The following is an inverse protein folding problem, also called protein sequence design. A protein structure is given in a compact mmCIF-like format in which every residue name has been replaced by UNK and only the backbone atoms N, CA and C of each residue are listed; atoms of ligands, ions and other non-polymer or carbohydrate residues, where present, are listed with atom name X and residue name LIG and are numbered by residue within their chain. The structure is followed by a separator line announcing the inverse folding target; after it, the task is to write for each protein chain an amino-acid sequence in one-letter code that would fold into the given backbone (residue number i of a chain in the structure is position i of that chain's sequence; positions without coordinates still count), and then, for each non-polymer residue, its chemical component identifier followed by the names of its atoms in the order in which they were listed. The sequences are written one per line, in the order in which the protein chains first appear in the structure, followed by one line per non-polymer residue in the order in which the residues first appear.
data_IF_482902167529
#
_entry.id   IF_482902167529
#
_cell.length_a   1.000
_cell.length_b   1.000
_cell.length_c   1.000
_cell.angle_alpha   90.00
_cell.angle_beta   90.00
_cell.angle_gamma   90.00
#
_symmetry.space_group_name_H-M   'P 1'
#
loop_
_entity.id
_entity.type
_entity.pdbx_description
1 polymer ?
#
# COMPACT_ATOMS: atom_id res chain seq x y z
N UNK A 1 -56.32 -17.03 -9.24
CA UNK A 1 -55.48 -17.84 -7.76
C UNK A 1 -55.61 -19.54 -8.46
N UNK A 2 -57.39 -19.98 -8.32
CA UNK A 2 -57.69 -21.18 -8.68
C UNK A 2 -56.86 -21.68 -9.96
N UNK A 3 -57.41 -20.90 -11.29
CA UNK A 3 -56.30 -21.38 -12.25
C UNK A 3 -54.93 -21.98 -12.24
N UNK A 4 -54.05 -21.32 -11.46
CA UNK A 4 -52.47 -21.55 -10.93
C UNK A 4 -52.60 -22.70 -10.62
N UNK A 5 -53.51 -22.52 -9.43
CA UNK A 5 -53.69 -24.40 -8.39
C UNK A 5 -54.31 -25.31 -9.14
N UNK A 6 -54.90 -25.16 -10.24
CA UNK A 6 -55.49 -26.13 -11.02
C UNK A 6 -54.37 -26.91 -12.33
N UNK A 7 -53.65 -25.93 -12.82
CA UNK A 7 -52.14 -26.08 -13.57
C UNK A 7 -51.16 -26.47 -12.80
N UNK A 8 -50.97 -26.05 -11.42
CA UNK A 8 -50.52 -27.05 -11.05
C UNK A 8 -50.32 -28.24 -10.51
N UNK A 9 -51.85 -28.86 -10.16
CA UNK A 9 -52.49 -30.51 -10.10
C UNK A 9 -52.47 -31.05 -11.22
N UNK A 10 -52.38 -30.67 -12.56
CA UNK A 10 -52.50 -31.65 -13.34
C UNK A 10 -51.06 -31.63 -14.17
N UNK A 11 -49.97 -31.53 -13.40
CA UNK A 11 -48.70 -31.87 -14.23
C UNK A 11 -48.54 -30.53 -15.67
N UNK A 12 -48.91 -30.18 -15.97
CA UNK A 12 -48.59 -29.44 -17.15
C UNK A 12 -47.84 -28.00 -17.04
N UNK A 13 -47.05 -27.78 -15.77
CA UNK A 13 -46.65 -26.50 -15.82
C UNK A 13 -44.69 -27.01 -15.86
N UNK A 14 -44.53 -27.76 -15.64
CA UNK A 14 -43.70 -28.70 -14.93
C UNK A 14 -42.61 -28.11 -16.96
N UNK A 15 -43.29 -28.41 -18.06
CA UNK A 15 -42.73 -28.16 -19.28
C UNK A 15 -42.00 -27.00 -19.60
N UNK A 16 -43.37 -25.89 -19.44
CA UNK A 16 -43.10 -24.41 -19.69
C UNK A 16 -42.14 -24.13 -18.73
N UNK A 17 -42.01 -24.33 -17.43
CA UNK A 17 -41.54 -24.11 -16.34
C UNK A 17 -40.02 -24.27 -16.39
N UNK A 18 -39.55 -25.61 -17.14
CA UNK A 18 -38.43 -26.34 -17.49
C UNK A 18 -37.95 -25.88 -18.72
N UNK A 19 -38.75 -25.57 -19.71
CA UNK A 19 -38.12 -24.23 -20.83
C UNK A 19 -37.82 -22.97 -20.37
N UNK A 20 -38.46 -22.25 -19.84
CA UNK A 20 -38.24 -21.10 -19.50
C UNK A 20 -36.84 -21.01 -18.23
N UNK A 21 -36.95 -22.04 -17.69
CA UNK A 21 -35.46 -22.04 -16.65
C UNK A 21 -34.09 -22.54 -17.62
N UNK A 22 -33.90 -23.66 -19.25
CA UNK A 22 -33.07 -23.40 -19.43
C UNK A 22 -32.75 -22.63 -20.70
N UNK A 23 -33.66 -21.39 -20.93
CA UNK A 23 -33.67 -20.09 -21.40
C UNK A 23 -32.92 -19.25 -21.05
N UNK A 24 -33.59 -19.06 -19.12
CA UNK A 24 -32.79 -18.32 -18.70
C UNK A 24 -31.35 -18.85 -18.31
N UNK A 25 -31.34 -19.91 -18.45
CA UNK A 25 -30.01 -20.23 -17.78
C UNK A 25 -28.90 -19.93 -18.70
N UNK A 26 -29.21 -19.96 -20.43
CA UNK A 26 -28.83 -19.92 -21.64
C UNK A 26 -28.53 -18.30 -21.92
N UNK A 27 -29.29 -17.47 -21.57
CA UNK A 27 -29.56 -16.44 -21.44
C UNK A 27 -28.30 -15.95 -20.19
N UNK A 28 -28.40 -16.06 -19.22
CA UNK A 28 -27.52 -16.18 -18.24
C UNK A 28 -25.80 -16.45 -18.40
N UNK A 29 -26.33 -17.31 -19.45
CA UNK A 29 -24.54 -17.96 -19.67
C UNK A 29 -23.67 -16.85 -20.28
N UNK A 30 -24.79 -16.43 -21.44
CA UNK A 30 -24.23 -15.79 -22.69
C UNK A 30 -23.95 -14.07 -22.48
N UNK A 31 -24.57 -13.78 -21.27
CA UNK A 31 -24.54 -12.77 -20.29
C UNK A 31 -23.26 -12.57 -19.52
N UNK A 32 -23.09 -13.45 -18.86
CA UNK A 32 -21.47 -14.05 -18.26
C UNK A 32 -20.19 -13.70 -19.14
N UNK A 33 -20.42 -14.80 -20.15
CA UNK A 33 -19.28 -14.89 -21.79
C UNK A 33 -18.98 -13.50 -21.73
N UNK A 34 -20.13 -12.55 -22.22
CA UNK A 34 -19.81 -11.05 -22.72
C UNK A 34 -18.78 -10.37 -21.96
N UNK A 35 -19.82 -10.27 -20.25
CA UNK A 35 -19.17 -9.62 -19.63
C UNK A 35 -17.48 -10.09 -19.07
N UNK A 36 -17.20 -11.12 -19.36
CA UNK A 36 -16.10 -12.40 -19.31
C UNK A 36 -15.43 -11.29 -20.54
N UNK A 37 -15.43 -11.78 -21.48
CA UNK A 37 -14.96 -11.37 -23.13
C UNK A 37 -14.39 -9.60 -22.57
N UNK A 38 -15.37 -8.92 -22.52
CA UNK A 38 -15.19 -7.26 -22.23
C UNK A 38 -14.31 -6.57 -21.25
N UNK A 39 -14.39 -7.66 -20.42
CA UNK A 39 -13.53 -7.02 -19.09
C UNK A 39 -11.75 -7.75 -19.57
N UNK A 40 -12.12 -8.49 -20.19
CA UNK A 40 -10.63 -9.58 -20.25
C UNK A 40 -10.00 -8.66 -21.68
N UNK A 41 -10.86 -8.23 -22.92
CA UNK A 41 -10.24 -7.22 -23.67
C UNK A 41 -9.74 -5.99 -23.15
N UNK A 42 -10.55 -5.04 -22.06
CA UNK A 42 -10.09 -4.23 -21.72
C UNK A 42 -8.70 -4.11 -21.13
N UNK A 43 -8.74 -4.88 -20.06
CA UNK A 43 -7.66 -5.50 -19.79
C UNK A 43 -6.31 -5.50 -20.36
N UNK A 44 -6.21 -6.55 -21.60
CA UNK A 44 -5.23 -6.74 -22.62
C UNK A 44 -5.43 -5.55 -23.12
N UNK A 45 -6.05 -4.75 -23.58
CA UNK A 45 -5.95 -3.36 -24.17
C UNK A 45 -4.71 -2.57 -23.40
N UNK A 46 -5.34 -2.23 -22.48
CA UNK A 46 -4.62 -1.49 -21.00
C UNK A 46 -3.29 -2.12 -21.19
N UNK A 47 -2.71 -3.14 -20.66
CA UNK A 47 -1.58 -3.67 -20.93
C UNK A 47 -0.72 -3.75 -22.24
N UNK A 48 -1.40 -3.58 -23.61
CA UNK A 48 -0.36 -3.42 -24.45
C UNK A 48 0.38 -2.11 -24.49
N UNK A 49 -0.83 -1.35 -23.76
CA UNK A 49 -0.51 0.24 -23.68
C UNK A 49 -0.27 1.05 -22.77
N UNK A 50 0.20 -0.05 -21.55
CA UNK A 50 0.95 0.06 -20.59
C UNK A 50 2.37 0.05 -21.62
N UNK A 51 2.65 -1.35 -22.09
CA UNK A 51 4.15 -1.30 -22.43
C UNK A 51 4.54 -0.75 -23.35
N UNK A 52 3.36 0.05 -24.37
CA UNK A 52 3.99 0.89 -24.85
C UNK A 52 4.45 2.05 -24.56
N UNK A 53 3.83 2.75 -23.60
CA UNK A 53 4.11 3.89 -22.67
C UNK A 53 5.54 3.81 -22.43
N UNK A 54 5.55 2.35 -21.53
CA UNK A 54 6.89 2.16 -20.76
C UNK A 54 7.96 2.60 -21.80
N UNK A 55 7.83 1.99 -22.85
CA UNK A 55 9.11 1.58 -23.87
C UNK A 55 9.77 2.91 -23.92
N UNK A 56 8.70 4.35 -23.78
CA UNK A 56 8.71 5.89 -24.64
C UNK A 56 8.94 6.50 -22.67
N UNK A 57 8.64 5.78 -22.00
CA UNK A 57 8.66 6.03 -20.60
C UNK A 57 10.38 6.04 -19.90
N UNK A 58 10.92 4.89 -20.59
CA UNK A 58 12.24 4.39 -20.01
C UNK A 58 13.59 5.37 -20.74
N UNK A 59 12.62 5.67 -22.09
CA UNK A 59 14.02 6.29 -22.89
C UNK A 59 13.90 8.22 -22.46
N UNK A 60 12.69 8.64 -21.84
CA UNK A 60 12.72 9.97 -21.23
C UNK A 60 13.30 9.38 -19.79
N UNK A 61 13.19 8.77 -18.78
CA UNK A 61 13.89 8.86 -17.59
C UNK A 61 15.31 8.55 -17.56
N UNK A 62 15.73 7.85 -19.18
CA UNK A 62 16.91 7.60 -18.95
C UNK A 62 17.52 8.80 -19.29
N UNK A 63 17.18 9.33 -20.59
CA UNK A 63 17.67 10.62 -20.92
C UNK A 63 17.84 12.11 -19.56
N UNK A 64 16.72 11.62 -18.70
CA UNK A 64 16.60 12.84 -17.75
C UNK A 64 17.95 12.34 -16.65
N UNK A 65 17.60 11.17 -16.40
CA UNK A 65 18.26 10.28 -15.22
C UNK A 65 19.92 9.92 -15.05
N UNK A 66 20.03 10.00 -16.16
CA UNK A 66 21.44 8.81 -16.67
C UNK A 66 22.33 9.94 -17.76
N UNK A 67 21.59 10.62 -18.54
CA UNK A 67 21.84 11.35 -19.76
C UNK A 67 22.16 13.12 -18.99
N UNK A 68 21.77 13.54 -17.68
CA UNK A 68 21.71 14.95 -17.40
C UNK A 68 20.76 15.42 -18.19
N UNK A 69 20.08 15.56 -19.25
CA UNK A 69 19.00 16.39 -19.77
C UNK A 69 18.20 16.59 -18.99
N UNK A 70 17.97 18.27 -19.20
CA UNK A 70 17.14 18.99 -18.35
C UNK A 70 15.67 18.49 -18.49
N UNK A 71 14.63 18.23 -17.16
CA UNK A 71 13.39 18.23 -17.75
C UNK A 71 12.66 19.15 -18.43
N UNK A 72 13.11 20.34 -18.28
CA UNK A 72 12.74 21.42 -18.57
C UNK A 72 12.53 21.37 -20.65
N UNK A 73 13.48 20.43 -21.22
CA UNK A 73 13.57 20.22 -22.36
C UNK A 73 12.97 19.20 -22.89
N UNK A 74 12.61 18.27 -21.64
CA UNK A 74 11.37 17.12 -22.24
C UNK A 74 10.08 17.53 -22.35
N UNK A 75 9.72 18.40 -21.33
CA UNK A 75 8.68 19.53 -20.97
C UNK A 75 8.31 20.24 -22.00
N UNK A 76 9.15 20.96 -22.84
CA UNK A 76 9.33 21.39 -24.36
C UNK A 76 8.66 20.83 -25.63
N UNK A 77 8.53 19.19 -25.25
CA UNK A 77 8.12 18.33 -26.31
C UNK A 77 6.92 18.42 -26.24
N UNK A 78 6.00 19.29 -27.58
CA UNK A 78 4.60 18.49 -27.53
C UNK A 78 4.03 17.10 -27.46
N UNK A 79 4.74 16.14 -28.21
CA UNK A 79 4.45 14.92 -28.17
C UNK A 79 4.56 14.03 -26.80
N UNK A 80 5.20 14.53 -25.50
CA UNK A 80 5.50 14.32 -24.27
C UNK A 80 4.27 15.08 -23.80
N UNK A 81 3.74 16.08 -24.29
CA UNK A 81 2.99 16.89 -23.13
C UNK A 81 1.38 15.72 -23.65
N UNK A 82 1.13 15.88 -24.97
CA UNK A 82 0.06 15.20 -25.42
C UNK A 82 0.12 13.96 -24.30
N UNK A 83 0.74 13.17 -24.72
CA UNK A 83 0.80 12.17 -23.88
C UNK A 83 0.77 12.33 -22.34
N UNK A 84 1.35 13.13 -22.04
CA UNK A 84 1.24 13.22 -20.33
C UNK A 84 0.28 14.32 -19.89
N UNK A 85 -0.57 14.68 -20.53
CA UNK A 85 -2.10 14.73 -20.28
C UNK A 85 -3.20 13.55 -19.70
N UNK A 86 -2.74 12.37 -20.53
CA UNK A 86 -3.34 11.47 -20.42
C UNK A 86 -3.20 10.77 -18.77
N UNK A 87 -4.08 10.16 -18.07
CA UNK A 87 -4.09 9.88 -16.45
C UNK A 87 -3.34 8.86 -16.76
N UNK A 88 -4.01 7.92 -17.48
CA UNK A 88 -3.23 6.45 -17.54
C UNK A 88 -2.01 6.43 -18.28
N UNK A 89 -1.29 7.87 -19.08
CA UNK A 89 0.48 7.58 -19.08
C UNK A 89 0.90 8.05 -17.20
N UNK A 90 0.46 9.08 -17.34
CA UNK A 90 0.63 9.69 -15.42
C UNK A 90 0.87 8.94 -14.72
N UNK A 91 0.38 7.59 -14.61
CA UNK A 91 -0.12 6.28 -13.51
C UNK A 91 0.83 5.64 -14.17
N UNK A 92 1.59 5.16 -15.52
CA UNK A 92 2.57 4.15 -16.06
C UNK A 92 4.04 4.84 -15.15
N UNK A 93 4.03 5.88 -15.69
CA UNK A 93 5.22 6.98 -15.42
C UNK A 93 5.51 6.87 -14.18
N UNK A 94 4.35 7.03 -13.38
CA UNK A 94 4.93 6.86 -11.23
C UNK A 94 5.27 5.92 -10.77
N UNK A 95 4.49 4.82 -11.93
CA UNK A 95 4.85 3.82 -11.74
C UNK A 95 6.52 2.95 -11.88
N UNK A 96 6.88 3.16 -13.33
CA UNK A 96 8.14 3.51 -13.61
C UNK A 96 9.28 3.97 -12.84
N UNK A 97 8.85 5.33 -12.17
CA UNK A 97 9.78 6.23 -11.36
C UNK A 97 9.42 5.60 -9.98
N UNK A 98 8.73 4.70 -9.49
CA UNK A 98 8.77 4.25 -8.24
C UNK A 98 9.64 2.80 -8.49
N UNK A 99 9.80 2.31 -9.44
CA UNK A 99 10.12 0.69 -9.75
C UNK A 99 12.08 1.37 -9.72
N UNK A 100 11.94 2.72 -10.61
CA UNK A 100 13.11 2.78 -10.41
C UNK A 100 14.20 3.50 -9.19
N UNK A 101 13.24 4.29 -8.70
CA UNK A 101 13.32 4.84 -7.15
C UNK A 101 13.33 3.98 -5.98
N UNK A 102 13.10 2.47 -6.29
CA UNK A 102 13.19 1.51 -4.93
C UNK A 102 14.46 0.78 -5.33
N UNK A 103 14.75 0.93 -6.34
CA UNK A 103 16.52 0.03 -6.92
C UNK A 103 18.22 0.71 -6.80
N UNK A 104 17.63 2.11 -6.78
CA UNK A 104 18.48 3.23 -6.77
C UNK A 104 18.62 4.13 -5.62
N UNK A 105 20.04 4.42 -5.21
CA UNK A 105 20.48 5.36 -4.40
C UNK A 105 21.24 6.24 -4.63
N UNK A 106 21.65 7.29 -3.68
CA UNK A 106 22.26 8.56 -3.66
C UNK A 106 21.93 9.43 -4.82
N UNK A 107 22.72 9.85 -5.80
CA UNK A 107 22.48 10.97 -7.02
C UNK A 107 20.99 10.33 -7.78
N UNK A 108 21.40 9.48 -8.24
CA UNK A 108 20.20 8.59 -9.35
C UNK A 108 19.09 9.12 -8.25
N UNK A 109 18.74 8.45 -7.01
CA UNK A 109 17.22 8.74 -6.00
C UNK A 109 17.11 10.20 -6.08
N UNK A 110 17.86 10.66 -5.76
CA UNK A 110 17.72 12.21 -5.81
C UNK A 110 17.21 12.91 -6.68
N UNK A 111 17.45 12.50 -8.05
CA UNK A 111 17.13 12.92 -9.90
C UNK A 111 15.53 12.66 -10.20
N UNK A 112 15.51 11.08 -9.56
CA UNK A 112 14.11 10.64 -9.61
C UNK A 112 12.91 11.59 -8.78
N UNK A 113 13.65 11.82 -7.42
CA UNK A 113 12.83 12.91 -6.21
C UNK A 113 12.43 14.22 -7.44
N UNK A 114 13.59 14.51 -7.84
CA UNK A 114 13.43 15.72 -8.46
C UNK A 114 12.42 16.01 -9.63
N UNK A 115 12.82 14.63 -10.57
CA UNK A 115 11.69 14.86 -11.63
C UNK A 115 9.99 14.97 -11.31
N UNK A 116 10.01 13.95 -9.44
CA UNK A 116 8.85 13.43 -9.42
C UNK A 116 7.91 15.05 -9.03
N UNK A 117 8.57 15.30 -8.26
CA UNK A 117 9.03 17.37 -8.10
C UNK A 117 8.58 18.40 -9.35
N UNK A 118 9.19 18.23 -10.18
CA UNK A 118 8.75 19.18 -11.31
C UNK A 118 7.97 18.50 -12.59
N UNK A 119 7.47 17.42 -12.57
CA UNK A 119 6.35 17.30 -13.10
C UNK A 119 5.03 17.42 -12.93
N UNK A 120 4.84 17.68 -11.13
CA UNK A 120 3.63 18.33 -10.59
C UNK A 120 3.13 17.00 -10.44
N UNK A 121 3.98 15.26 -10.53
CA UNK A 121 2.90 14.07 -10.04
C UNK A 121 2.33 13.89 -8.52
N UNK A 122 3.34 15.05 -7.65
CA UNK A 122 3.12 15.37 -6.15
C UNK A 122 1.40 15.17 -6.40
N UNK A 123 1.31 16.31 -6.87
CA UNK A 123 -0.31 16.83 -6.78
C UNK A 123 -1.49 15.85 -7.38
N UNK A 124 -0.98 15.15 -8.22
CA UNK A 124 -1.93 13.76 -8.58
C UNK A 124 -1.74 12.41 -7.65
N UNK A 125 -0.70 12.09 -6.61
CA UNK A 125 -0.96 11.65 -5.62
C UNK A 125 -1.74 12.15 -4.28
N UNK A 126 -1.44 13.16 -3.96
CA UNK A 126 -2.21 14.02 -2.88
C UNK A 126 -3.76 13.73 -2.99
N UNK A 127 -3.81 14.31 -4.67
CA UNK A 127 -5.34 13.62 -5.24
C UNK A 127 -5.72 12.50 -4.68
N UNK A 128 -5.20 11.36 -5.08
CA UNK A 128 -5.54 10.10 -5.04
C UNK A 128 -5.92 9.78 -3.43
N UNK A 129 -5.37 11.03 -1.90
CA UNK A 129 -5.39 10.06 -1.10
C UNK A 129 -7.20 10.65 -0.36
N UNK A 130 -7.90 11.78 -1.45
CA UNK A 130 -9.07 12.44 -1.45
C UNK A 130 -10.35 11.28 -1.57
N UNK A 131 -9.33 9.72 -2.67
CA UNK A 131 -10.28 8.48 -2.96
C UNK A 131 -11.47 8.27 -1.67
N UNK A 132 -12.39 7.67 -2.22
CA UNK A 132 -13.28 6.73 -1.82
C UNK A 132 -12.95 5.36 -1.63
N UNK A 133 -12.26 4.95 -2.63
CA UNK A 133 -11.67 3.86 -2.96
C UNK A 133 -10.57 3.46 -2.35
N UNK A 134 -9.84 3.01 -1.04
CA UNK A 134 -8.86 2.04 -0.36
C UNK A 134 -7.70 2.02 -0.76
N UNK A 135 -8.02 0.96 -2.38
CA UNK A 135 -6.86 1.22 -3.26
C UNK A 135 -6.07 1.99 -3.92
N UNK A 136 -6.86 2.61 -4.40
CA UNK A 136 -6.82 4.60 -5.11
C UNK A 136 -5.75 5.15 -3.52
N UNK A 137 -6.14 5.58 -2.73
CA UNK A 137 -5.54 6.07 -1.26
C UNK A 137 -4.08 4.66 -1.46
N UNK A 138 -4.03 3.86 -1.03
CA UNK A 138 -2.94 3.15 -0.86
C UNK A 138 -1.99 3.45 -2.08
N UNK A 139 -2.65 3.39 -3.32
CA UNK A 139 -1.65 3.83 -4.19
C UNK A 139 -1.01 5.48 -4.14
N UNK A 140 -2.02 6.26 -3.72
CA UNK A 140 -1.27 7.94 -3.27
C UNK A 140 -0.61 7.73 -2.43
N UNK A 141 -0.72 7.20 -1.12
CA UNK A 141 0.40 6.93 0.05
C UNK A 141 1.49 6.18 -0.41
N UNK A 142 1.42 4.94 -1.07
CA UNK A 142 3.52 4.49 -1.40
C UNK A 142 3.89 5.47 -2.57
N UNK A 143 3.16 6.24 -3.15
CA UNK A 143 4.06 7.28 -4.13
C UNK A 143 4.62 8.35 -3.50
N UNK A 144 3.63 8.82 -2.51
CA UNK A 144 4.28 9.81 -2.06
C UNK A 144 5.63 9.75 -0.70
N UNK A 145 5.54 8.52 -0.27
CA UNK A 145 6.18 8.11 0.99
C UNK A 145 7.46 7.77 0.06
N UNK A 146 7.49 7.10 -1.18
CA UNK A 146 8.67 6.38 -1.69
C UNK A 146 9.35 7.86 -2.13
N UNK A 147 8.87 8.75 -2.70
CA UNK A 147 9.89 10.12 -2.98
C UNK A 147 9.72 10.99 -1.51
N UNK A 148 9.55 10.34 -0.37
CA UNK A 148 10.12 11.35 0.79
C UNK A 148 9.46 12.80 0.77
N UNK A 149 7.88 12.54 0.27
CA UNK A 149 7.38 13.70 0.84
C UNK A 149 6.46 13.99 2.22
N UNK A 150 7.02 14.49 2.74
CA UNK A 150 7.39 14.92 4.44
C UNK A 150 5.68 15.58 4.11
N UNK A 151 5.09 16.63 3.57
CA UNK A 151 3.98 17.38 3.83
C UNK A 151 2.28 16.17 3.56
N UNK A 152 3.10 15.08 3.04
CA UNK A 152 2.06 14.08 3.21
C UNK A 152 1.99 12.92 4.23
N UNK A 153 2.56 13.84 5.65
CA UNK A 153 2.61 12.50 6.65
C UNK A 153 1.06 12.68 7.53
N UNK A 154 0.88 14.08 7.03
CA UNK A 154 -0.33 14.25 8.42
C UNK A 154 -1.57 13.43 7.90
N UNK A 155 -1.78 13.56 6.23
CA UNK A 155 -2.82 13.18 5.67
C UNK A 155 -3.01 11.46 5.52
N UNK A 156 -1.60 11.06 5.56
CA UNK A 156 -0.89 9.48 5.37
C UNK A 156 -1.67 9.20 7.24
N UNK A 157 -1.63 9.42 7.97
CA UNK A 157 -1.58 9.40 9.29
C UNK A 157 -3.15 9.30 9.48
N UNK A 158 -4.28 10.47 8.78
CA UNK A 158 -5.58 10.14 8.71
C UNK A 158 -6.11 9.01 8.43
N UNK A 159 -5.42 8.68 7.16
CA UNK A 159 -5.74 7.26 6.68
C UNK A 159 -5.34 6.13 7.29
N UNK A 160 -4.74 6.01 8.80
CA UNK A 160 -4.22 4.92 8.99
C UNK A 160 -5.27 4.48 10.10
N UNK A 161 -6.54 5.37 10.76
CA UNK A 161 -7.68 5.46 10.97
C UNK A 161 -9.03 4.66 10.39
N UNK A 162 -8.84 4.11 9.24
CA UNK A 162 -9.48 4.09 8.16
C UNK A 162 -9.81 2.49 8.24
N UNK A 163 -11.21 1.97 8.45
CA UNK A 163 -11.49 0.82 8.92
C UNK A 163 -10.93 -0.45 7.96
N UNK A 164 -10.41 -0.25 6.67
CA UNK A 164 -9.75 -1.55 6.01
C UNK A 164 -8.37 -1.78 6.33
N UNK A 165 -8.28 -2.70 6.76
CA UNK A 165 -7.00 -3.20 7.31
C UNK A 165 -5.51 -3.05 6.22
N UNK A 166 -5.67 -3.14 4.88
CA UNK A 166 -4.92 -3.03 3.89
C UNK A 166 -4.07 -1.76 4.47
N UNK A 167 -5.03 -0.41 3.94
CA UNK A 167 -5.01 1.08 4.03
C UNK A 167 -4.64 1.13 5.59
N UNK A 168 -4.93 1.04 6.35
CA UNK A 168 -3.98 0.97 7.67
C UNK A 168 -2.44 0.81 7.81
N UNK A 169 -2.08 -0.56 7.31
CA UNK A 169 -1.13 -1.20 7.39
C UNK A 169 -0.16 -0.60 6.18
N UNK A 170 -0.70 0.23 5.00
CA UNK A 170 0.18 1.01 3.98
C UNK A 170 0.22 2.05 4.59
N UNK A 171 -0.74 2.61 5.48
CA UNK A 171 -0.45 4.26 5.92
C UNK A 171 0.67 4.34 7.05
N UNK A 172 0.70 2.91 7.88
CA UNK A 172 1.56 3.17 8.82
C UNK A 172 2.80 3.18 8.52
N UNK A 173 2.95 2.47 7.78
CA UNK A 173 4.66 1.97 6.89
C UNK A 173 4.90 3.00 6.50
N UNK A 174 4.00 3.91 5.93
CA UNK A 174 4.34 5.03 5.23
C UNK A 174 4.59 5.80 5.62
N UNK A 175 4.13 6.54 7.23
CA UNK A 175 4.29 7.20 7.88
C UNK A 175 5.56 7.07 8.72
N UNK A 176 5.99 5.95 9.18
CA UNK A 176 7.16 5.44 9.42
C UNK A 176 8.35 5.69 8.10
N UNK A 177 8.18 5.52 6.99
CA UNK A 177 8.97 5.55 5.97
C UNK A 177 9.29 7.21 6.30
N UNK A 178 8.32 8.22 6.22
CA UNK A 178 8.40 9.32 6.11
C UNK A 178 8.96 10.33 7.74
N UNK A 179 8.46 9.93 8.40
CA UNK A 179 8.89 10.60 10.25
C UNK A 179 9.39 9.61 11.23
N UNK A 180 9.67 8.38 10.81
CA UNK A 180 10.12 7.68 11.82
C UNK A 180 9.90 7.48 13.42
N UNK A 181 10.29 7.86 14.05
CA UNK A 181 10.20 7.67 15.46
C UNK A 181 8.99 8.55 15.82
N UNK A 182 8.64 9.75 14.76
CA UNK A 182 7.28 10.98 15.56
C UNK A 182 6.22 10.15 14.83
N UNK A 183 6.05 8.92 13.96
CA UNK A 183 5.17 7.94 14.08
C UNK A 183 5.19 6.88 14.79
N UNK A 184 5.53 6.57 15.22
CA UNK A 184 5.60 5.86 16.67
C UNK A 184 4.41 6.12 17.69
N UNK A 185 4.26 7.28 18.31
CA UNK A 185 2.86 7.91 18.80
C UNK A 185 2.03 7.11 18.46
N UNK A 186 1.44 6.70 16.78
CA UNK A 186 0.52 6.34 16.15
C UNK A 186 0.21 4.64 16.27
N UNK A 187 1.33 3.66 16.67
CA UNK A 187 1.35 2.69 17.09
C UNK A 187 1.12 2.24 18.61
N UNK A 188 1.69 3.17 19.20
CA UNK A 188 1.42 3.09 20.73
C UNK A 188 0.15 3.16 20.69
N UNK A 189 -0.98 3.88 20.02
CA UNK A 189 -2.13 4.62 20.36
C UNK A 189 -2.97 3.34 19.77
N UNK A 190 -2.51 2.52 19.06
CA UNK A 190 -3.11 1.94 18.47
C UNK A 190 -4.33 0.53 19.17
N UNK A 191 -5.51 0.46 18.63
CA UNK A 191 -6.64 0.06 19.78
C UNK A 191 -6.32 -1.89 18.36
N UNK A 192 -6.56 -1.55 17.46
CA UNK A 192 -6.67 -3.22 17.25
C UNK A 192 -5.26 -3.59 17.11
N UNK A 193 -5.68 -5.35 17.14
CA UNK A 193 -4.58 -6.58 16.53
C UNK A 193 -3.91 -5.93 15.66
N UNK A 194 -2.50 -6.00 15.89
CA UNK A 194 -1.50 -5.74 14.70
C UNK A 194 -1.49 -7.50 14.79
N UNK A 195 -1.65 -7.76 13.26
CA UNK A 195 -1.01 -9.21 13.10
C UNK A 195 0.80 -9.32 12.41
N UNK A 196 0.81 -10.59 12.33
CA UNK A 196 2.16 -11.03 11.68
C UNK A 196 2.47 -9.66 10.54
N UNK A 197 1.83 -10.20 9.75
CA UNK A 197 1.51 -9.45 8.27
C UNK A 197 1.82 -8.09 8.88
N UNK A 198 1.03 -7.23 9.43
CA UNK A 198 1.18 -5.66 9.57
C UNK A 198 2.90 -5.93 10.38
N UNK A 199 3.07 -6.41 11.38
CA UNK A 199 3.99 -5.83 11.90
C UNK A 199 5.70 -6.37 11.04
N UNK A 200 5.61 -7.03 10.16
CA UNK A 200 6.44 -7.54 9.17
C UNK A 200 6.70 -6.36 8.68
N UNK A 201 5.29 -5.89 7.93
CA UNK A 201 6.01 -4.58 6.97
C UNK A 201 6.27 -3.18 8.13
N UNK A 202 5.62 -3.25 9.01
CA UNK A 202 6.08 -2.11 9.72
C UNK A 202 7.51 -2.13 10.44
N UNK A 203 8.43 -3.26 10.73
CA UNK A 203 9.92 -3.90 10.69
C UNK A 203 10.36 -3.71 9.24
N UNK A 204 9.85 -3.78 8.39
CA UNK A 204 10.32 -3.52 7.34
C UNK A 204 10.73 -1.78 6.69
N UNK A 205 9.45 -1.46 6.96
CA UNK A 205 9.66 0.05 7.06
C UNK A 205 10.69 0.64 7.98
N UNK A 206 10.99 0.28 9.12
CA UNK A 206 12.29 0.65 9.90
C UNK A 206 13.32 0.24 9.35
N UNK A 207 13.99 -0.66 8.96
CA UNK A 207 15.00 -1.59 8.16
C UNK A 207 15.05 -0.74 6.86
N UNK A 208 14.45 -0.44 6.15
CA UNK A 208 14.55 0.57 4.81
C UNK A 208 15.17 1.48 4.75
N UNK A 209 14.98 2.02 6.02
CA UNK A 209 15.20 4.14 5.59
C UNK A 209 15.70 3.86 6.42
N UNK A 210 17.27 3.48 7.02
CA UNK A 210 18.01 3.96 7.65
C UNK A 210 17.78 5.25 8.97
N UNK A 211 16.59 4.72 9.58
CA UNK A 211 15.87 5.70 10.15
C UNK A 211 17.10 5.65 11.26
N UNK A 212 18.00 6.54 11.73
CA UNK A 212 18.36 6.80 12.42
C UNK A 212 17.72 7.76 13.84
N UNK A 213 16.03 7.63 13.82
CA UNK A 213 15.25 8.01 14.78
C UNK A 213 14.88 6.41 15.38
N UNK A 214 15.16 6.11 16.05
CA UNK A 214 14.54 4.81 16.64
C UNK A 214 13.66 5.39 17.98
N UNK A 215 14.01 6.73 18.18
CA UNK A 215 13.16 7.52 19.71
C UNK A 215 11.91 7.10 19.94
N UNK A 216 11.45 6.91 20.99
CA UNK A 216 9.93 6.22 20.99
C UNK A 216 9.60 4.68 20.86
N UNK A 217 10.87 4.10 20.23
CA UNK A 217 10.37 2.37 20.08
C UNK A 217 9.92 1.89 21.67
N UNK A 218 10.18 2.22 22.75
CA UNK A 218 10.29 1.77 23.83
C UNK A 218 8.99 1.70 24.31
N UNK A 219 8.59 2.83 24.11
CA UNK A 219 6.71 3.77 24.54
C UNK A 219 6.20 2.52 24.00
N UNK A 220 6.23 1.49 22.63
CA UNK A 220 5.57 0.59 22.29
C UNK A 220 5.39 -0.50 23.12
N UNK A 221 6.32 -0.58 24.46
CA UNK A 221 5.89 -1.59 25.29
C UNK A 221 5.53 -1.58 26.63
N UNK A 222 4.75 0.09 26.39
CA UNK A 222 3.70 0.48 27.52
C UNK A 222 2.41 0.62 26.96
N UNK A 223 2.17 -0.09 25.66
CA UNK A 223 0.80 -0.16 25.37
C UNK A 223 -0.34 -0.68 25.95
N UNK A 224 -1.69 -0.53 26.02
CA UNK A 224 -2.19 -1.62 26.06
C UNK A 224 -3.04 -2.60 25.46
N UNK A 225 -2.06 -2.72 24.25
CA UNK A 225 -2.47 -3.78 22.91
C UNK A 225 -0.97 -4.63 22.97
N UNK A 226 -1.30 -5.74 23.64
CA UNK A 226 -0.03 -7.17 23.75
C UNK A 226 0.33 -7.39 21.86
N UNK A 227 -0.11 -6.88 21.22
CA UNK A 227 0.38 -7.02 19.63
C UNK A 227 1.12 -5.97 19.36
N UNK A 228 0.95 -4.74 19.88
CA UNK A 228 1.89 -3.54 19.79
C UNK A 228 3.00 -3.75 20.37
N UNK A 229 3.22 -4.33 21.75
CA UNK A 229 4.13 -4.20 22.95
C UNK A 229 5.30 -5.54 22.00
N UNK A 230 4.34 -6.89 21.38
CA UNK A 230 4.97 -7.73 20.95
C UNK A 230 6.02 -6.93 19.30
N UNK A 231 5.05 -6.32 19.08
CA UNK A 231 5.68 -5.26 17.89
C UNK A 231 7.19 -4.61 18.15
N UNK A 232 7.55 -3.82 19.53
CA UNK A 232 8.16 -3.09 20.19
C UNK A 232 9.18 -4.05 20.13
N UNK A 233 9.02 -5.33 21.09
CA UNK A 233 10.15 -6.38 21.41
C UNK A 233 10.95 -6.76 19.97
N UNK A 234 10.13 -7.00 18.56
CA UNK A 234 10.24 -7.46 17.31
C UNK A 234 11.39 -6.52 17.06
N UNK A 235 10.83 -5.05 17.16
CA UNK A 235 11.67 -4.12 16.92
C UNK A 235 13.04 -3.60 17.29
N UNK A 236 13.40 -4.00 19.17
CA UNK A 236 14.35 -4.08 19.88
C UNK A 236 15.09 -4.98 19.17
N UNK A 237 14.50 -6.34 18.76
CA UNK A 237 15.41 -7.18 18.32
C UNK A 237 16.47 -7.26 17.04
N UNK A 238 15.26 -6.66 15.99
CA UNK A 238 15.82 -7.18 14.55
C UNK A 238 16.97 -5.37 14.06
N UNK A 239 16.33 -4.50 15.12
CA UNK A 239 17.41 -3.24 14.88
C UNK A 239 18.55 -3.41 15.65
N UNK A 240 18.56 -4.46 16.70
CA UNK A 240 19.99 -4.67 18.04
C UNK A 240 19.57 -3.22 18.40
N UNK A 241 18.61 -2.90 18.95
CA UNK A 241 18.55 -1.59 19.86
C UNK A 241 19.09 -1.98 21.53
N UNK A 242 20.53 -2.14 21.55
CA UNK A 242 20.89 -2.55 23.20
C UNK A 242 20.49 -1.57 24.39
N UNK A 243 20.62 -0.29 23.69
CA UNK A 243 20.14 1.05 24.39
C UNK A 243 18.94 0.62 25.09
N UNK A 244 17.95 0.32 24.80
CA UNK A 244 16.36 0.37 25.00
C UNK A 244 16.34 -1.21 25.96
N UNK A 245 17.02 -2.23 26.10
CA UNK A 245 17.12 -2.70 26.79
C UNK A 245 16.60 -3.07 28.66
N UNK A 246 17.05 -1.85 29.15
CA UNK A 246 16.37 -1.44 30.55
C UNK A 246 14.71 -1.42 30.56
N UNK A 247 14.20 -0.98 29.55
CA UNK A 247 12.55 -0.76 29.08
C UNK A 247 12.23 -2.84 29.06
N UNK A 248 12.91 -3.14 28.23
CA UNK A 248 12.75 -4.73 28.28
C UNK A 248 12.43 -5.24 29.47
N UNK A 249 13.88 -5.06 30.46
CA UNK A 249 13.74 -5.78 31.63
C UNK A 249 12.57 -5.29 32.70
N UNK A 250 12.39 -4.09 32.73
CA UNK A 250 11.25 -3.28 33.41
C UNK A 250 10.07 -4.30 32.78
N UNK A 251 9.81 -4.20 31.65
CA UNK A 251 8.70 -4.60 30.90
C UNK A 251 8.22 -6.23 31.67
N UNK A 252 9.47 -7.00 31.30
CA UNK A 252 9.54 -8.61 31.86
C UNK A 252 9.05 -8.83 33.47
N UNK A 253 10.06 -7.69 34.33
CA UNK A 253 9.48 -8.03 35.88
C UNK A 253 7.82 -7.48 36.54
N UNK A 254 7.03 -6.24 35.53
CA UNK A 254 6.07 -6.02 35.67
C UNK A 254 4.92 -6.34 34.90
N UNK A 255 4.95 -7.04 33.44
CA UNK A 255 3.92 -7.90 33.00
C UNK A 255 3.72 -9.08 33.45
N UNK A 256 1.79 -9.20 33.39
CA UNK A 256 0.95 -10.08 33.83
C UNK A 256 0.92 -10.81 32.78
N UNK A 257 1.11 -10.50 31.33
CA UNK A 257 0.83 -11.73 30.23
C UNK A 257 2.01 -12.36 30.66
N UNK A 258 1.94 -13.53 30.01
CA UNK A 258 3.29 -14.68 30.38
C UNK A 258 3.81 -15.10 29.09
N UNK A 259 2.70 -14.43 27.73
CA UNK A 259 3.63 -15.05 26.73
C UNK A 259 4.69 -13.55 26.60
N UNK A 260 4.36 -12.41 26.89
CA UNK A 260 5.16 -10.99 26.30
C UNK A 260 6.13 -11.24 27.84
N UNK A 261 5.83 -12.09 28.74
CA UNK A 261 7.15 -11.98 29.74
C UNK A 261 8.13 -13.09 28.92
N UNK A 262 7.63 -14.19 28.75
CA UNK A 262 8.49 -14.94 28.04
C UNK A 262 9.38 -14.20 27.06
N UNK A 263 8.74 -13.79 25.62
CA UNK A 263 9.10 -12.50 24.74
C UNK A 263 10.46 -11.99 25.03
N UNK A 264 10.12 -10.92 26.20
CA UNK A 264 10.94 -10.02 26.79
C UNK A 264 12.37 -10.84 27.36
N UNK A 265 12.29 -11.83 28.51
CA UNK A 265 12.98 -12.37 28.89
C UNK A 265 13.94 -13.11 27.75
N UNK A 266 13.40 -13.82 26.96
CA UNK A 266 14.46 -14.48 25.49
C UNK A 266 15.29 -13.70 24.70
N UNK A 267 14.21 -12.20 24.71
CA UNK A 267 15.37 -10.91 23.88
C UNK A 267 16.60 -10.60 24.47
N UNK A 268 16.02 -10.28 26.04
CA UNK A 268 17.07 -10.19 27.24
C UNK A 268 18.67 -10.97 27.22
N UNK A 269 17.92 -12.45 26.74
CA UNK A 269 19.40 -13.43 26.81
C UNK A 269 19.96 -13.21 25.60
N UNK A 270 18.78 -13.29 24.05
CA UNK A 270 19.87 -13.02 23.00
C UNK A 270 20.56 -11.78 22.80
N UNK A 271 20.38 -10.89 23.34
CA UNK A 271 20.96 -9.41 23.17
C UNK A 271 22.54 -9.03 24.45
N UNK A 272 22.79 -9.89 25.46
CA UNK A 272 23.51 -9.42 26.40
C UNK A 272 24.21 -10.22 25.90
N UNK A 273 24.52 -11.73 25.08
CA UNK A 273 25.77 -12.23 25.08
C UNK A 273 26.48 -12.09 23.90
#
# INVERSE_FOLDING_TARGET
MTEIWNLYKNGQWEVPFLTFSIYLFVAASLVLYLVIVASRNSKIKKERLSKEYSVIIDKILSAVIFEDVPFSKIKGDENFQMLFDTPFFREVLTESLINLHKNYEGVYAQKLEQFYKDSHLIKVSFRKLKSLKWEVKCKGITELAEFNIKEAFVPIVSCSKARKKTLKIVALSAAIKLEGGRSIKYLVKHSDPIDDWMQLNIIGAFKKHDIGDTEGVEHLLESQNTTVIALGLKLIKELKLTQKLPYVAHLAEHTSNTVIKYKAQSLLQTLTV
#
